data_IF_199327351017
#
_entry.id   IF_199327351017
#
_cell.length_a   1.000
_cell.length_b   1.000
_cell.length_c   1.000
_cell.angle_alpha   90.00
_cell.angle_beta   90.00
_cell.angle_gamma   90.00
#
_symmetry.space_group_name_H-M   'P 1'
#
loop_
_entity.id
_entity.type
_entity.pdbx_description
1 polymer ?
#
# COMPACT_ATOMS: atom_id res chain seq x y z
N UNK A 1 -7.26 11.30 -14.40
CA UNK A 1 -8.07 11.25 -13.41
C UNK A 1 -6.99 11.00 -12.39
N UNK A 2 -6.88 11.25 -11.09
CA UNK A 2 -5.89 10.96 -10.38
C UNK A 2 -6.66 11.27 -9.02
N UNK A 3 -6.97 10.16 -8.35
CA UNK A 3 -7.43 10.57 -6.86
C UNK A 3 -7.02 9.58 -5.52
N UNK A 4 -6.36 10.46 -4.69
CA UNK A 4 -5.84 9.26 -3.22
C UNK A 4 -7.06 9.06 -2.30
N UNK A 5 -7.03 7.90 -2.52
CA UNK A 5 -7.83 6.76 -1.42
C UNK A 5 -7.43 7.13 0.00
N UNK A 6 -6.35 6.50 0.47
CA UNK A 6 -5.97 6.54 1.38
C UNK A 6 -4.30 6.59 2.11
N UNK A 7 -4.01 7.37 2.84
CA UNK A 7 -2.62 7.45 3.29
C UNK A 7 -2.08 7.36 4.25
N UNK A 8 -1.12 6.40 4.67
CA UNK A 8 -0.84 5.94 6.27
C UNK A 8 0.58 6.09 6.34
N UNK A 9 1.07 6.83 7.20
CA UNK A 9 2.54 6.36 7.90
C UNK A 9 2.34 5.83 8.94
N UNK A 10 3.57 4.90 8.48
CA UNK A 10 3.69 3.74 9.79
C UNK A 10 4.85 4.54 10.53
N UNK A 11 5.25 4.86 11.47
CA UNK A 11 5.77 5.44 12.60
C UNK A 11 6.69 4.32 13.70
N UNK A 12 7.61 4.84 14.16
CA UNK A 12 8.01 3.66 14.78
C UNK A 12 7.35 3.26 15.75
N UNK A 13 6.05 4.14 16.39
CA UNK A 13 5.81 3.09 17.63
C UNK A 13 4.17 2.28 16.76
N UNK A 14 4.19 2.30 15.57
CA UNK A 14 3.70 0.96 14.89
C UNK A 14 4.86 -0.25 14.33
N UNK A 15 5.85 -0.17 14.56
CA UNK A 15 6.87 -1.06 14.54
C UNK A 15 6.83 -2.34 15.70
N UNK A 16 7.20 -3.06 15.46
CA UNK A 16 7.69 -4.47 16.71
C UNK A 16 8.51 -4.32 17.59
N UNK A 17 8.66 -4.13 18.34
CA UNK A 17 9.64 -4.19 19.41
C UNK A 17 10.95 -5.21 19.01
N UNK A 18 12.48 -5.03 19.17
CA UNK A 18 13.28 -5.73 18.77
C UNK A 18 13.64 -5.80 17.31
N UNK A 19 13.35 -5.28 16.53
CA UNK A 19 13.52 -5.01 15.07
C UNK A 19 15.53 -4.47 15.04
N UNK A 20 15.82 -5.44 14.01
CA UNK A 20 16.95 -4.50 13.69
C UNK A 20 17.13 -3.60 12.43
N UNK A 21 17.52 -2.50 12.44
CA UNK A 21 17.55 -1.35 11.57
C UNK A 21 15.72 -1.01 11.39
N UNK A 22 14.75 -0.45 12.34
CA UNK A 22 13.62 -0.24 11.55
C UNK A 22 13.45 0.84 11.17
N UNK A 23 13.03 0.56 9.90
CA UNK A 23 12.92 1.71 8.59
C UNK A 23 11.07 1.93 8.83
N UNK A 24 11.09 3.38 9.26
CA UNK A 24 9.61 3.98 9.13
C UNK A 24 9.09 3.91 7.75
N UNK A 25 7.79 3.57 7.41
CA UNK A 25 7.39 3.59 5.65
C UNK A 25 5.73 4.35 6.16
N UNK A 26 5.47 5.22 4.86
CA UNK A 26 4.25 5.31 4.30
C UNK A 26 3.90 4.35 3.38
N UNK A 27 2.31 3.84 3.87
CA UNK A 27 2.12 3.63 2.08
C UNK A 27 0.93 4.44 1.81
N UNK A 28 0.46 4.34 0.43
CA UNK A 28 -0.57 5.59 -0.50
C UNK A 28 -1.65 4.42 -1.08
N UNK A 29 -2.73 4.70 -1.60
CA UNK A 29 -3.69 4.16 -1.98
C UNK A 29 -4.43 4.88 -3.09
N UNK A 30 -4.27 4.74 -4.08
CA UNK A 30 -4.57 6.12 -5.33
C UNK A 30 -5.03 5.09 -6.42
N UNK A 31 -6.31 5.92 -6.87
CA UNK A 31 -6.66 5.47 -8.29
C UNK A 31 -6.31 6.37 -9.79
N UNK A 32 -6.04 6.05 -10.76
CA UNK A 32 -5.55 6.65 -11.90
C UNK A 32 -5.62 6.38 -13.07
N UNK A 33 -6.13 7.17 -13.95
CA UNK A 33 -6.42 6.26 -15.37
C UNK A 33 -5.48 7.20 -16.57
N UNK A 34 -4.62 7.75 -16.04
CA UNK A 34 -3.13 8.39 -16.59
C UNK A 34 -2.17 7.36 -17.09
N UNK A 35 -2.42 6.40 -18.34
CA UNK A 35 -1.98 5.56 -18.32
C UNK A 35 -2.29 5.60 -19.94
N UNK A 36 -1.07 4.90 -21.05
CA UNK A 36 -1.16 5.43 -22.31
C UNK A 36 -2.56 4.75 -22.50
N UNK A 37 -2.95 3.90 -22.26
CA UNK A 37 -4.69 2.68 -22.46
C UNK A 37 -5.42 3.58 -21.56
N UNK A 38 -5.60 4.20 -21.14
CA UNK A 38 -6.50 5.01 -20.51
C UNK A 38 -7.18 4.32 -19.41
N UNK A 39 -6.91 3.27 -18.68
CA UNK A 39 -7.29 2.07 -18.35
C UNK A 39 -7.25 1.79 -16.95
N UNK A 40 -8.31 2.10 -15.99
CA UNK A 40 -8.25 3.07 -14.69
C UNK A 40 -7.64 1.71 -14.02
N UNK A 41 -6.21 2.45 -13.20
CA UNK A 41 -5.90 1.06 -12.13
C UNK A 41 -5.75 1.40 -10.73
N UNK A 42 -5.33 0.93 -9.54
CA UNK A 42 -5.46 0.93 -8.30
C UNK A 42 -3.53 1.05 -8.29
N UNK A 43 -3.50 2.25 -8.02
CA UNK A 43 -1.72 2.42 -7.16
C UNK A 43 -1.78 2.12 -6.40
N UNK A 44 -0.53 1.41 -5.35
CA UNK A 44 0.05 1.10 -4.18
C UNK A 44 1.43 1.56 -4.18
N UNK A 45 1.72 2.61 -3.52
CA UNK A 45 2.81 3.05 -3.13
C UNK A 45 3.49 2.95 -1.69
N UNK A 46 4.79 2.40 -1.69
CA UNK A 46 5.62 2.58 -0.22
C UNK A 46 6.54 3.14 -0.19
N UNK A 47 6.47 4.28 0.63
CA UNK A 47 8.04 5.39 0.93
C UNK A 47 8.33 4.98 2.08
N UNK A 48 10.01 5.27 2.15
CA UNK A 48 10.19 5.40 3.07
C UNK A 48 9.92 7.40 4.24
N UNK A 49 9.24 7.28 5.12
CA UNK A 49 9.23 8.15 5.70
C UNK A 49 10.29 9.45 5.39
N UNK A 50 9.99 10.55 5.18
CA UNK A 50 10.72 11.85 4.95
C UNK A 50 11.58 11.56 3.41
N UNK A 51 11.33 10.62 2.69
CA UNK A 51 12.28 10.41 1.47
C UNK A 51 10.49 10.50 0.19
N UNK A 52 9.92 11.43 0.53
CA UNK A 52 8.63 11.69 -0.60
C UNK A 52 9.31 11.24 -1.79
N UNK A 53 8.80 11.24 -2.52
CA UNK A 53 9.28 10.71 -4.31
C UNK A 53 10.13 9.74 -4.74
N UNK A 54 11.01 8.65 -3.14
CA UNK A 54 11.30 7.70 -3.14
C UNK A 54 10.85 6.43 -2.92
N UNK A 55 9.91 6.13 -3.61
CA UNK A 55 9.35 4.81 -3.23
C UNK A 55 9.17 4.03 -4.64
N UNK A 56 8.29 2.48 -4.09
CA UNK A 56 8.04 1.74 -5.02
C UNK A 56 6.17 2.24 -5.53
N UNK A 57 5.99 2.05 -6.29
CA UNK A 57 4.78 2.17 -7.21
C UNK A 57 4.22 0.80 -7.83
N UNK A 58 2.86 0.15 -7.09
CA UNK A 58 2.50 -1.32 -7.77
C UNK A 58 1.20 -0.64 -8.57
N UNK A 59 1.13 -0.84 -10.04
CA UNK A 59 0.15 -0.36 -10.81
C UNK A 59 -0.63 -1.76 -10.73
N UNK A 60 -1.66 -1.70 -10.13
CA UNK A 60 -2.50 -2.56 -10.05
C UNK A 60 -3.74 -2.61 -10.95
N UNK A 61 -4.12 -3.96 -11.85
CA UNK A 61 -5.38 -3.87 -12.62
C UNK A 61 -6.31 -4.03 -11.47
N UNK A 62 -7.69 -4.26 -11.81
CA UNK A 62 -8.83 -4.28 -10.79
C UNK A 62 -8.54 -5.77 -10.33
N UNK A 63 -8.28 -6.84 -11.01
CA UNK A 63 -8.15 -8.09 -10.53
C UNK A 63 -6.39 -7.88 -9.49
N UNK A 64 -5.75 -7.75 -9.91
CA UNK A 64 -4.64 -7.67 -9.17
C UNK A 64 -5.00 -7.23 -7.83
N UNK A 65 -6.08 -5.72 -7.92
CA UNK A 65 -6.31 -4.93 -6.70
C UNK A 65 -7.11 -5.82 -5.84
N UNK A 66 -8.25 -6.75 -6.36
CA UNK A 66 -8.57 -7.94 -5.93
C UNK A 66 -7.95 -8.94 -4.98
N UNK A 67 -7.34 -9.26 -5.59
CA UNK A 67 -6.22 -10.56 -5.44
C UNK A 67 -5.66 -9.96 -3.75
N UNK A 68 -5.05 -8.68 -4.17
CA UNK A 68 -3.64 -8.20 -2.61
C UNK A 68 -5.11 -8.05 -1.51
N UNK A 69 -5.97 -7.26 -2.01
CA UNK A 69 -7.29 -7.42 -0.89
C UNK A 69 -7.51 -8.66 -0.10
N UNK A 70 -7.73 -9.81 -1.16
CA UNK A 70 -7.92 -10.96 -0.49
C UNK A 70 -6.79 -11.47 0.29
N UNK A 71 -6.01 -11.29 -0.30
CA UNK A 71 -5.03 -11.96 0.47
C UNK A 71 -4.48 -10.98 2.17
N UNK A 72 -4.42 -9.93 1.92
CA UNK A 72 -4.63 -9.55 3.14
C UNK A 72 -5.91 -9.97 4.51
N UNK A 73 -7.18 -9.96 3.46
CA UNK A 73 -8.17 -10.58 4.33
C UNK A 73 -7.51 -12.17 4.92
N UNK A 74 -7.22 -12.80 3.79
CA UNK A 74 -6.91 -14.44 4.50
C UNK A 74 -5.40 -14.17 5.26
N UNK A 75 -4.88 -13.29 5.36
CA UNK A 75 -3.69 -13.07 6.76
C UNK A 75 -4.64 -12.72 7.61
N UNK A 76 -5.23 -11.87 7.83
CA UNK A 76 -5.85 -11.48 9.11
C UNK A 76 -6.46 -12.54 9.83
N UNK A 77 -6.98 -13.42 9.03
CA UNK A 77 -7.64 -14.75 9.41
C UNK A 77 -6.69 -15.84 9.95
N UNK A 78 -5.47 -16.08 9.41
CA UNK A 78 -4.49 -16.86 10.08
C UNK A 78 -4.24 -16.00 11.21
N UNK A 79 -4.08 -14.95 11.57
CA UNK A 79 -3.85 -14.59 12.49
C UNK A 79 -4.63 -14.39 13.90
N UNK A 80 -5.89 -14.49 13.36
CA UNK A 80 -7.27 -14.88 14.09
C UNK A 80 -8.20 -13.42 14.31
N UNK A 81 -7.99 -12.28 13.16
CA UNK A 81 -8.66 -11.41 13.00
C UNK A 81 -9.37 -11.40 12.36
N UNK A 82 -10.48 -10.33 12.23
CA UNK A 82 -11.46 -10.14 11.39
C UNK A 82 -11.02 -9.68 10.02
N UNK A 83 -11.52 -9.99 9.02
CA UNK A 83 -10.76 -9.07 7.76
C UNK A 83 -11.31 -7.81 7.79
#
# INVERSE_FOLDING_TARGET
>A
MRRSIDVVQLDLNDLPDGLDDPTPVAWTVSVSDDYDDAEPRVQMTVERLGAAGDGLVAHLSPNNARRLRNALADALKEIGEQP
#
